data_IF_331922599641
#
_entry.id   IF_331922599641
#
_cell.length_a   1.000
_cell.length_b   1.000
_cell.length_c   1.000
_cell.angle_alpha   90.00
_cell.angle_beta   90.00
_cell.angle_gamma   90.00
#
_symmetry.space_group_name_H-M   'P 1'
#
loop_
_entity.id
_entity.type
_entity.pdbx_description
1 polymer ?
#
# COMPACT_ATOMS: atom_id res chain seq x y z
N UNK A 1 11.29 -7.93 9.04
CA UNK A 1 11.39 -8.28 8.04
C UNK A 1 12.66 -6.68 7.21
N UNK A 2 13.45 -6.83 6.63
CA UNK A 2 13.86 -6.03 6.00
C UNK A 2 13.03 -4.53 5.02
N UNK A 3 13.91 -3.55 5.93
CA UNK A 3 13.06 -2.20 5.00
C UNK A 3 13.35 -1.91 4.12
N UNK A 4 14.39 -2.04 3.51
CA UNK A 4 14.82 -1.98 2.15
C UNK A 4 14.90 -0.63 2.02
N UNK A 5 14.47 -0.19 0.92
CA UNK A 5 14.23 1.37 0.46
C UNK A 5 12.88 2.17 1.09
N UNK A 6 12.29 1.16 1.95
CA UNK A 6 10.72 1.64 1.79
C UNK A 6 9.56 1.36 1.12
N UNK A 7 10.16 0.87 0.10
CA UNK A 7 8.71 0.29 -1.15
C UNK A 7 8.64 -1.48 -0.75
N UNK A 8 8.46 -1.94 -1.68
CA UNK A 8 8.27 -3.21 -1.95
C UNK A 8 8.73 -3.75 -2.96
N UNK A 9 9.13 -3.05 -3.73
CA UNK A 9 10.00 -3.40 -5.09
C UNK A 9 11.02 -4.66 -5.02
N UNK A 10 12.33 -4.19 -3.95
CA UNK A 10 12.89 -4.97 -3.38
C UNK A 10 12.33 -6.52 -3.38
N UNK A 11 11.50 -6.87 -2.65
CA UNK A 11 10.33 -8.21 -3.05
C UNK A 11 10.16 -8.49 -3.94
N UNK A 12 9.23 -7.47 -4.54
CA UNK A 12 8.98 -8.05 -6.29
C UNK A 12 10.24 -8.53 -7.06
N UNK A 13 11.18 -8.09 -7.24
CA UNK A 13 12.32 -8.21 -7.53
C UNK A 13 12.97 -9.75 -7.45
N UNK A 14 12.86 -9.86 -6.08
CA UNK A 14 13.46 -11.05 -5.41
C UNK A 14 12.51 -12.19 -5.80
N UNK A 15 11.32 -12.35 -5.98
CA UNK A 15 10.20 -12.79 -5.88
C UNK A 15 10.07 -13.16 -7.37
N UNK A 16 10.18 -12.32 -8.36
CA UNK A 16 10.11 -12.73 -9.82
C UNK A 16 11.78 -13.40 -9.92
N UNK A 17 12.89 -13.02 -9.81
CA UNK A 17 14.27 -13.89 -9.88
C UNK A 17 13.50 -15.50 -9.20
N UNK A 18 13.13 -15.91 -7.84
CA UNK A 18 12.90 -17.12 -8.43
C UNK A 18 11.69 -17.62 -8.88
N UNK A 19 10.82 -17.11 -9.38
CA UNK A 19 9.76 -17.01 -10.57
C UNK A 19 8.70 -17.83 -9.67
N UNK A 20 7.28 -17.51 -10.11
CA UNK A 20 6.04 -18.45 -9.64
C UNK A 20 6.07 -19.81 -10.06
N UNK A 21 5.02 -20.74 -9.33
CA UNK A 21 4.37 -22.07 -9.80
C UNK A 21 3.04 -21.69 -9.14
N UNK A 22 2.13 -22.45 -10.06
CA UNK A 22 0.70 -22.28 -9.49
C UNK A 22 0.80 -23.75 -8.69
N UNK A 23 -0.05 -23.74 -7.64
CA UNK A 23 -0.45 -24.35 -6.16
C UNK A 23 -1.12 -25.40 -6.55
N UNK A 24 -1.06 -26.35 -6.29
CA UNK A 24 -1.76 -27.80 -6.48
C UNK A 24 -2.62 -28.03 -5.10
N UNK A 25 -3.48 -29.09 -5.08
CA UNK A 25 -4.30 -29.14 -3.84
C UNK A 25 -3.26 -30.48 -3.30
N UNK A 26 -4.14 -30.82 -2.23
CA UNK A 26 -3.42 -31.77 -1.51
C UNK A 26 -3.45 -33.18 -2.30
N UNK A 27 -4.14 -33.05 -3.79
CA UNK A 27 -4.51 -34.45 -4.21
C UNK A 27 -3.67 -34.44 -5.86
N UNK A 28 -2.62 -33.37 -5.81
CA UNK A 28 -2.11 -32.93 -7.20
C UNK A 28 -3.20 -32.37 -8.13
N UNK A 29 -4.18 -31.55 -7.80
CA UNK A 29 -4.92 -31.42 -8.93
C UNK A 29 -4.66 -29.96 -9.08
N UNK A 30 -4.81 -28.93 -10.29
CA UNK A 30 -5.03 -27.55 -10.23
C UNK A 30 -6.54 -27.11 -9.11
N UNK A 31 -6.38 -26.04 -8.95
CA UNK A 31 -7.60 -25.32 -8.20
C UNK A 31 -7.49 -23.75 -8.35
N UNK A 32 -8.79 -23.47 -8.51
CA UNK A 32 -8.53 -22.00 -9.76
C UNK A 32 -8.46 -21.21 -7.85
N UNK A 33 -8.11 -20.22 -8.22
CA UNK A 33 -7.41 -18.78 -6.77
C UNK A 33 -9.08 -18.46 -6.52
N UNK A 34 -9.02 -18.62 -5.50
CA UNK A 34 -10.47 -18.53 -4.36
C UNK A 34 -10.30 -16.61 -4.34
N UNK A 35 -11.35 -15.76 -3.77
CA UNK A 35 -11.48 -14.80 -3.48
C UNK A 35 -12.72 -14.60 -2.66
N UNK A 36 -12.27 -14.00 -2.03
CA UNK A 36 -13.90 -13.40 -1.03
C UNK A 36 -14.92 -12.81 -1.98
N UNK A 37 -15.79 -13.61 -1.64
CA UNK A 37 -17.20 -12.41 -2.38
C UNK A 37 -17.93 -11.31 -1.49
N UNK A 38 -18.21 -10.59 -2.01
CA UNK A 38 -18.81 -9.64 -1.65
C UNK A 38 -20.03 -9.41 -2.43
N UNK A 39 -21.17 -9.74 -1.00
CA UNK A 39 -22.44 -9.58 -1.64
C UNK A 39 -23.33 -8.24 -1.75
N UNK A 40 -22.78 -7.51 -0.86
CA UNK A 40 -23.79 -6.09 -0.75
C UNK A 40 -22.50 -5.05 -0.27
N UNK A 41 -22.57 -3.91 -0.87
CA UNK A 41 -21.67 -2.94 -0.27
C UNK A 41 -21.58 -2.91 1.39
N UNK A 42 -20.13 -2.68 2.26
CA UNK A 42 -19.68 -2.60 3.34
C UNK A 42 -19.56 -1.28 3.21
N UNK A 43 -19.56 -0.86 4.53
CA UNK A 43 -18.55 0.99 5.02
C UNK A 43 -18.32 0.86 6.62
N UNK A 44 -17.19 1.25 6.82
CA UNK A 44 -16.68 1.34 7.83
C UNK A 44 -16.23 3.10 8.13
N UNK A 45 -16.47 3.50 9.30
CA UNK A 45 -15.76 5.24 9.68
C UNK A 45 -15.58 5.04 11.36
N UNK A 46 -14.24 5.92 11.05
CA UNK A 46 -14.05 6.84 12.24
C UNK A 46 -13.50 7.71 12.49
N UNK A 47 -13.84 8.61 13.19
CA UNK A 47 -13.47 9.93 13.07
C UNK A 47 -13.79 10.95 11.51
N UNK A 48 -13.09 10.89 11.11
CA UNK A 48 -12.69 11.52 9.90
C UNK A 48 -12.66 10.86 8.54
N UNK A 49 -12.17 9.45 9.17
CA UNK A 49 -11.63 8.15 8.26
C UNK A 49 -12.96 7.62 8.01
N UNK A 50 -12.63 7.02 6.59
CA UNK A 50 -13.47 6.23 5.96
C UNK A 50 -13.04 4.77 5.64
N UNK A 51 -13.82 3.83 5.35
CA UNK A 51 -13.60 2.61 4.43
C UNK A 51 -14.61 1.95 3.72
N UNK A 52 -14.62 2.12 2.59
CA UNK A 52 -15.74 1.33 1.77
C UNK A 52 -15.69 0.67 0.97
N UNK A 53 -16.35 -0.26 0.54
CA UNK A 53 -16.22 -1.28 -0.66
C UNK A 53 -17.75 -1.71 -1.16
N UNK A 54 -17.54 -1.85 -2.58
CA UNK A 54 -19.08 -2.19 -3.12
C UNK A 54 -18.39 -3.59 -3.85
N UNK A 55 -19.53 -4.52 -4.31
CA UNK A 55 -19.34 -5.12 -5.00
C UNK A 55 -18.66 -5.30 -6.76
N UNK A 56 -17.50 -6.05 -7.25
CA UNK A 56 -17.15 -5.72 -8.57
C UNK A 56 -17.04 -6.98 -8.66
N UNK A 57 -16.50 -7.06 -10.30
CA UNK A 57 -16.00 -8.11 -10.73
C UNK A 57 -14.35 -7.96 -10.91
N UNK A 58 -13.38 -7.38 -10.58
CA UNK A 58 -12.44 -7.02 -10.34
C UNK A 58 -12.11 -6.18 -8.88
N UNK A 59 -10.70 -6.47 -8.20
CA UNK A 59 -10.12 -5.48 -7.31
C UNK A 59 -9.40 -4.57 -7.45
N UNK A 60 -10.23 -3.74 -7.55
CA UNK A 60 -9.49 -1.91 -7.44
C UNK A 60 -9.91 -1.10 -6.05
N UNK A 61 -8.78 -0.50 -5.98
CA UNK A 61 -8.33 -0.16 -4.62
C UNK A 61 -8.34 1.36 -5.16
N UNK A 62 -8.68 2.59 -3.92
CA UNK A 62 -8.51 3.71 -3.87
C UNK A 62 -8.17 4.24 -2.67
N UNK A 63 -7.45 5.21 -2.25
CA UNK A 63 -6.76 5.92 -1.62
C UNK A 63 -6.78 7.14 -1.63
N UNK A 64 -7.15 7.88 -0.19
CA UNK A 64 -7.16 9.40 -0.54
C UNK A 64 -6.37 9.18 0.68
N UNK A 65 -5.76 10.28 0.55
CA UNK A 65 -4.95 11.00 1.93
C UNK A 65 -4.76 12.58 2.20
N UNK A 66 -4.96 13.09 3.64
CA UNK A 66 -5.10 14.45 4.09
C UNK A 66 -3.87 14.85 4.86
N UNK A 67 -3.23 15.59 4.28
CA UNK A 67 -2.00 16.42 5.14
C UNK A 67 -2.15 18.09 5.48
N UNK A 68 -3.34 18.55 6.01
CA UNK A 68 -3.71 20.23 5.48
C UNK A 68 -2.08 20.71 6.31
N UNK A 69 -1.21 20.07 6.99
CA UNK A 69 -0.14 20.76 7.82
C UNK A 69 0.73 21.12 7.00
N UNK A 70 0.65 19.56 6.25
CA UNK A 70 2.21 19.65 4.72
C UNK A 70 1.69 19.57 3.59
N UNK A 71 1.56 20.97 3.03
CA UNK A 71 1.60 21.63 1.83
C UNK A 71 2.04 20.31 0.82
N UNK A 72 3.29 20.07 0.74
CA UNK A 72 3.66 19.83 -0.02
C UNK A 72 3.68 17.76 -0.50
N UNK A 73 2.72 17.48 0.90
CA UNK A 73 1.75 16.18 0.58
C UNK A 73 0.28 16.62 0.34
N UNK A 74 -0.41 17.24 1.28
CA UNK A 74 -1.73 17.59 1.11
C UNK A 74 -2.73 16.50 0.85
N UNK A 75 -4.10 17.35 0.25
CA UNK A 75 -4.90 16.16 -0.13
C UNK A 75 -4.87 15.16 -1.27
N UNK A 76 -4.24 14.01 -1.36
CA UNK A 76 -4.14 12.95 -2.96
C UNK A 76 -5.12 12.26 -2.96
N UNK A 77 -5.64 12.08 -4.06
CA UNK A 77 -6.00 10.76 -4.52
C UNK A 77 -5.46 9.47 -5.30
N UNK A 78 -5.03 8.72 -5.05
CA UNK A 78 -4.46 7.62 -6.01
C UNK A 78 -5.56 6.76 -6.39
N UNK A 79 -5.98 5.95 -7.41
CA UNK A 79 -6.91 4.66 -7.71
C UNK A 79 -6.08 3.26 -8.75
N UNK A 80 -5.90 2.61 -7.75
CA UNK A 80 -5.51 1.64 -9.72
C UNK A 80 -6.16 1.20 -10.05
N UNK A 81 -5.80 0.37 -11.20
CA UNK A 81 -6.34 -0.55 -12.31
C UNK A 81 -6.58 -1.52 -11.14
N UNK A 82 -7.21 -2.22 -11.97
CA UNK A 82 -7.39 -3.91 -11.44
C UNK A 82 -6.33 -4.39 -11.42
N UNK A 83 -6.00 -5.16 -9.71
CA UNK A 83 -4.73 -5.29 -9.48
C UNK A 83 -3.49 -6.21 -10.20
N UNK A 84 -4.10 -6.95 -10.76
CA UNK A 84 -3.47 -8.02 -11.28
C UNK A 84 -2.73 -7.12 -12.84
N UNK A 85 -3.25 -5.91 -12.77
CA UNK A 85 -2.33 -5.22 -14.26
C UNK A 85 -1.29 -4.45 -13.98
N UNK A 86 -0.75 -4.40 -12.85
CA UNK A 86 -0.10 -3.08 -13.00
C UNK A 86 0.44 -2.71 -11.56
N UNK A 87 0.90 -3.51 -10.20
CA UNK A 87 0.97 -3.76 -9.33
C UNK A 87 2.86 -3.12 -9.14
N UNK A 88 3.71 -3.78 -9.93
CA UNK A 88 4.61 -3.78 -9.69
C UNK A 88 5.44 -2.19 -10.76
N UNK A 89 4.64 -1.94 -11.53
CA UNK A 89 4.83 -0.57 -11.61
C UNK A 89 4.36 0.42 -11.42
N UNK A 90 3.62 0.81 -11.16
CA UNK A 90 2.64 1.82 -10.46
C UNK A 90 2.46 1.85 -8.56
N UNK A 91 2.85 0.76 -7.91
CA UNK A 91 2.16 0.77 -6.49
C UNK A 91 3.29 0.19 -5.71
N UNK A 92 4.29 -0.79 -6.36
CA UNK A 92 5.04 -1.60 -5.44
C UNK A 92 6.84 -0.62 -5.31
N UNK A 93 6.63 0.25 -6.13
CA UNK A 93 8.00 1.00 -6.48
C UNK A 93 7.91 2.18 -5.14
N UNK A 94 6.71 2.64 -4.43
CA UNK A 94 5.98 3.61 -3.91
C UNK A 94 6.81 3.87 -2.57
N UNK A 95 8.07 4.30 -2.12
CA UNK A 95 8.28 4.32 -0.84
C UNK A 95 7.64 4.90 0.01
N UNK A 96 7.76 4.57 1.57
CA UNK A 96 6.93 5.18 2.77
C UNK A 96 7.44 6.37 2.86
N UNK A 97 6.38 7.38 3.71
CA UNK A 97 7.30 8.63 3.75
C UNK A 97 6.64 8.94 5.32
N UNK A 98 7.44 9.75 5.27
CA UNK A 98 7.52 10.33 7.05
C UNK A 98 7.49 12.08 7.10
N UNK A 99 6.71 12.65 7.85
CA UNK A 99 6.85 14.28 8.50
C UNK A 99 8.05 14.24 9.20
N UNK A 100 8.86 15.36 8.89
CA UNK A 100 10.38 15.84 9.11
C UNK A 100 10.09 15.66 10.57
N UNK A 101 9.37 16.16 11.32
CA UNK A 101 9.17 17.13 12.61
C UNK A 101 8.84 16.06 13.72
N UNK A 102 7.62 14.95 12.84
CA UNK A 102 7.55 13.53 13.84
C UNK A 102 8.30 12.75 14.00
N UNK A 103 9.17 12.59 13.04
CA UNK A 103 10.72 11.46 13.40
C UNK A 103 11.46 12.03 13.89
N UNK A 104 12.05 13.17 13.89
CA UNK A 104 13.17 13.92 15.16
C UNK A 104 12.63 13.89 16.26
N UNK A 105 11.24 13.97 16.72
CA UNK A 105 10.52 13.30 17.97
C UNK A 105 10.92 11.90 18.27
N UNK A 106 10.63 11.07 17.38
CA UNK A 106 10.42 9.86 18.10
C UNK A 106 12.06 9.25 17.39
N UNK A 107 12.72 10.01 17.07
CA UNK A 107 14.39 9.99 17.08
C UNK A 107 14.71 10.40 18.25
N UNK A 108 14.37 11.31 19.04
CA UNK A 108 14.64 11.56 20.45
C UNK A 108 14.36 10.73 21.95
N UNK A 109 12.95 10.21 20.85
CA UNK A 109 12.79 8.96 22.17
C UNK A 109 13.37 7.48 21.79
N UNK A 110 14.36 7.25 21.22
CA UNK A 110 15.38 6.10 20.78
C UNK A 110 14.09 5.12 19.96
N UNK A 111 13.30 5.48 19.41
CA UNK A 111 12.95 4.87 18.38
C UNK A 111 13.15 5.16 16.83
N UNK A 112 12.95 4.13 16.01
CA UNK A 112 12.93 4.37 14.59
C UNK A 112 14.91 4.56 13.94
N UNK A 113 14.99 3.60 14.82
CA UNK A 113 16.78 3.87 14.60
C UNK A 113 17.06 3.36 13.26
N UNK A 114 16.53 2.46 12.77
CA UNK A 114 16.80 2.23 10.97
C UNK A 114 16.24 3.20 10.41
N UNK A 115 15.52 4.25 10.29
CA UNK A 115 15.55 5.23 9.50
C UNK A 115 16.45 5.79 9.03
N UNK A 116 16.24 6.33 7.30
CA UNK A 116 17.09 6.97 6.74
C UNK A 116 16.48 7.69 5.43
N UNK A 117 17.18 8.62 5.04
CA UNK A 117 16.93 9.06 3.72
C UNK A 117 16.66 7.94 2.64
N UNK A 118 17.34 7.12 3.22
CA UNK A 118 17.00 6.21 1.78
C UNK A 118 16.40 4.96 1.55
N UNK A 119 15.97 5.14 2.95
CA UNK A 119 14.82 4.44 3.11
C UNK A 119 13.28 4.35 3.49
N UNK A 120 13.46 5.96 3.33
CA UNK A 120 11.95 7.22 3.23
C UNK A 120 12.18 8.20 2.40
N UNK A 121 10.88 8.82 2.03
CA UNK A 121 10.64 9.83 1.47
C UNK A 121 10.48 10.95 2.92
N UNK A 122 11.23 11.97 3.08
CA UNK A 122 11.00 12.76 3.71
C UNK A 122 10.26 13.82 3.74
N UNK A 123 9.41 14.74 4.16
CA UNK A 123 8.74 16.28 4.04
C UNK A 123 8.72 16.75 5.31
N UNK A 124 9.19 18.06 5.75
CA UNK A 124 9.09 18.62 6.87
C UNK A 124 7.71 19.39 5.90
N UNK A 125 6.91 19.84 7.21
CA UNK A 125 5.89 21.10 7.41
C UNK A 125 6.33 22.52 6.41
N UNK A 126 7.21 22.59 6.59
CA UNK A 126 7.75 24.26 6.69
C UNK A 126 8.55 24.22 5.27
N UNK A 127 9.59 23.31 5.02
CA UNK A 127 10.73 23.20 3.54
C UNK A 127 10.29 22.06 2.70
N UNK A 128 8.85 21.66 2.78
CA UNK A 128 8.85 20.22 1.51
C UNK A 128 9.40 19.42 1.67
N UNK A 129 9.59 18.88 0.48
CA UNK A 129 10.34 17.46 0.52
C UNK A 129 11.99 17.24 0.94
N UNK A 130 12.40 16.28 1.51
CA UNK A 130 14.11 17.11 1.32
C UNK A 130 14.74 15.99 0.75
N UNK A 131 14.65 15.11 0.23
CA UNK A 131 15.33 13.90 -0.32
C UNK A 131 14.01 13.71 -1.47
N UNK A 132 13.90 14.64 -2.91
CA UNK A 132 13.41 14.79 -4.17
C UNK A 132 14.61 14.25 -4.85
N UNK A 133 14.26 13.49 -6.17
CA UNK A 133 13.16 13.00 -6.65
C UNK A 133 12.25 12.14 -6.17
N UNK A 134 10.87 12.25 -5.76
CA UNK A 134 9.78 11.58 -5.71
C UNK A 134 9.86 10.48 -7.14
N UNK A 135 9.37 9.27 -7.03
CA UNK A 135 9.59 8.35 -8.28
C UNK A 135 8.33 8.59 -8.92
N UNK A 136 7.34 9.41 -7.88
CA UNK A 136 5.28 9.31 -7.87
C UNK A 136 5.31 10.84 -8.15
N UNK A 137 4.63 11.91 -8.12
CA UNK A 137 3.53 13.10 -7.66
C UNK A 137 3.37 12.81 -6.50
N UNK A 138 2.55 11.86 -6.37
CA UNK A 138 1.47 10.97 -5.52
C UNK A 138 1.54 9.90 -4.79
N UNK A 139 3.57 9.64 -5.26
CA UNK A 139 3.97 8.04 -4.31
C UNK A 139 3.71 8.30 -2.50
N UNK A 140 3.04 8.98 -2.10
CA UNK A 140 2.62 8.93 -0.88
C UNK A 140 1.27 8.23 -0.54
N UNK A 141 0.09 8.62 -1.52
CA UNK A 141 -0.95 8.30 -1.77
C UNK A 141 -0.88 6.68 -2.26
N UNK A 142 0.06 6.33 -3.02
CA UNK A 142 0.20 5.42 -4.24
C UNK A 142 0.98 4.09 -2.82
N UNK A 143 1.58 4.61 -2.11
CA UNK A 143 2.62 4.06 -0.67
C UNK A 143 1.15 3.65 -0.03
N UNK A 144 0.34 4.26 0.23
CA UNK A 144 -1.20 4.16 0.74
C UNK A 144 -1.94 2.98 0.33
N UNK A 145 -2.11 2.78 -1.03
CA UNK A 145 -2.46 1.61 -1.66
C UNK A 145 -1.30 0.53 -1.17
N UNK A 146 -0.37 0.88 -1.52
CA UNK A 146 0.48 -0.28 -1.14
C UNK A 146 0.07 -0.97 0.16
N UNK A 147 0.51 -0.07 1.72
CA UNK A 147 -0.13 -0.44 3.04
C UNK A 147 -1.59 -1.22 2.72
N UNK A 148 -2.13 -0.63 2.20
CA UNK A 148 -3.93 -1.44 2.25
C UNK A 148 -3.60 -2.69 1.74
N UNK A 149 -2.89 -2.84 0.71
CA UNK A 149 -2.91 -4.11 -0.16
C UNK A 149 -2.27 -5.13 0.91
N UNK A 150 -0.91 -4.60 1.41
CA UNK A 150 -0.69 -5.75 2.37
C UNK A 150 -1.11 -6.09 3.67
N UNK A 151 -1.96 -5.13 4.18
CA UNK A 151 -3.43 -5.18 5.91
C UNK A 151 -4.20 -6.29 4.73
N UNK A 152 -4.74 -6.26 3.56
CA UNK A 152 -6.12 -6.97 2.83
C UNK A 152 -5.77 -8.38 2.45
N UNK A 153 -3.98 -8.60 2.34
CA UNK A 153 -3.00 -9.70 2.11
C UNK A 153 -3.47 -10.66 3.43
N UNK A 154 -3.10 -10.15 4.28
CA UNK A 154 -3.50 -10.66 5.90
C UNK A 154 -4.40 -11.72 6.00
N UNK A 155 -5.75 -11.10 5.29
CA UNK A 155 -6.89 -12.80 5.02
C UNK A 155 -6.82 -13.74 4.02
N UNK A 156 -5.69 -13.54 3.71
CA UNK A 156 -5.17 -15.28 2.60
C UNK A 156 -5.23 -16.14 3.71
N UNK A 157 -6.03 -17.27 3.47
CA UNK A 157 -6.46 -18.70 3.97
C UNK A 157 -6.74 -18.97 2.58
N UNK A 158 -5.92 -20.62 3.18
CA UNK A 158 -6.37 -22.06 1.83
C UNK A 158 -6.76 -21.71 1.01
N UNK A 159 -5.31 -20.83 0.18
CA UNK A 159 -5.56 -20.56 -1.23
C UNK A 159 -6.13 -19.64 -1.70
N UNK A 160 -7.16 -18.41 -0.82
CA UNK A 160 -7.62 -17.61 -0.84
C UNK A 160 -6.71 -16.04 -0.97
N UNK A 161 -6.93 -15.56 -1.98
CA UNK A 161 -6.49 -14.38 -1.97
C UNK A 161 -6.14 -13.42 -0.96
N UNK A 162 -7.29 -13.62 -0.03
CA UNK A 162 -7.17 -12.36 0.96
C UNK A 162 -8.63 -11.57 0.79
N UNK A 163 -8.18 -10.55 -0.27
CA UNK A 163 -8.59 -9.56 -1.04
C UNK A 163 -9.91 -10.18 -1.40
N UNK A 164 -11.57 -9.53 -0.82
CA UNK A 164 -12.66 -9.29 -1.57
C UNK A 164 -12.83 -8.45 -3.16
N UNK A 165 -13.39 -9.53 -3.87
CA UNK A 165 -13.37 -9.41 -5.63
C UNK A 165 -14.55 -7.84 -5.51
N UNK A 166 -14.03 -6.56 -4.93
CA UNK A 166 -14.78 -5.19 -4.70
C UNK A 166 -14.00 -4.37 -5.25
N UNK A 167 -14.61 -3.22 -5.01
CA UNK A 167 -13.77 -2.01 -5.40
C UNK A 167 -13.74 -0.80 -4.29
N UNK A 168 -12.70 -1.01 -3.32
CA UNK A 168 -12.07 -0.82 -2.13
C UNK A 168 -11.57 0.76 -2.28
N UNK A 169 -12.56 1.63 -1.64
CA UNK A 169 -12.49 3.24 -1.49
C UNK A 169 -11.79 3.31 0.01
N UNK A 170 -10.90 4.42 0.61
CA UNK A 170 -10.36 4.35 1.82
C UNK A 170 -10.16 5.89 1.29
N UNK A 171 -10.32 6.61 3.00
CA UNK A 171 -9.53 8.05 2.85
C UNK A 171 -8.81 8.47 4.63
N UNK A 172 -8.10 8.70 4.71
CA UNK A 172 -7.82 9.78 5.00
C UNK A 172 -6.03 9.83 5.11
#
# INVERSE_FOLDING_TARGET
>A
VPFFDGSANAWVEAIEQVGRKEALDRCGNNVEKLAPHLSEPFYVSRNDSFMVAFPASKVHISCGIDFPKVPAIGCQWFSSAALDDSYEKHIACSRTFCIYEEVEHMCSMGLIKGGSLDNAIVCSATKGWLNPPLRFPDEPCRHKVLDLIGDLSLFARSGSQGFPMARVISFK
#
